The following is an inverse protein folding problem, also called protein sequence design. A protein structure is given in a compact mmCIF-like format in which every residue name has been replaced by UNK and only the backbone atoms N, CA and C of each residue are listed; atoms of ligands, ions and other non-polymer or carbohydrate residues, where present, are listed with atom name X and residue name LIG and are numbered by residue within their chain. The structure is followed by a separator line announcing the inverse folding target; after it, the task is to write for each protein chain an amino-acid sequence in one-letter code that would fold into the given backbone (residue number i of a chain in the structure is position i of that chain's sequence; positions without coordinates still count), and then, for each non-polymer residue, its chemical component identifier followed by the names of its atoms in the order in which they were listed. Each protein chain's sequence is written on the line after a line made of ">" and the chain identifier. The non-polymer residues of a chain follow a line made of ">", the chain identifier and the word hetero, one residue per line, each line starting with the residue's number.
data_IF_554615910939
#
_entry.id   IF_554615910939
#
_cell.length_a   1.000
_cell.length_b   1.000
_cell.length_c   1.000
_cell.angle_alpha   90.00
_cell.angle_beta   90.00
_cell.angle_gamma   90.00
#
_symmetry.space_group_name_H-M   'P 1'
#
loop_
_entity.id
_entity.type
_entity.pdbx_description
1 polymer ?
#
# COMPACT_ATOMS: atom_id res chain seq x y z
N UNK A 1 -11.35 -5.15 17.17
CA UNK A 1 -11.14 -3.63 17.52
C UNK A 1 -10.03 -3.17 16.35
N UNK A 2 -9.58 -2.17 15.60
CA UNK A 2 -8.41 -1.95 14.53
C UNK A 2 -7.80 -0.62 15.38
N UNK A 3 -5.95 -1.06 15.73
CA UNK A 3 -5.39 -0.05 16.04
C UNK A 3 -4.76 0.83 15.05
N UNK A 4 -4.61 2.12 14.36
CA UNK A 4 -3.85 2.06 13.90
C UNK A 4 -2.95 3.36 13.57
N UNK A 5 -1.81 3.87 14.08
CA UNK A 5 -0.99 4.71 14.12
C UNK A 5 -0.73 4.98 12.71
N UNK A 6 -0.61 6.42 12.09
CA UNK A 6 -0.04 6.93 10.80
C UNK A 6 -1.45 7.11 9.99
N UNK A 7 -2.48 6.54 10.15
CA UNK A 7 -3.71 6.97 9.50
C UNK A 7 -4.29 8.46 9.96
N UNK A 8 -4.03 9.15 8.57
CA UNK A 8 -4.07 10.18 8.22
C UNK A 8 -4.90 10.32 6.40
N UNK A 9 -5.58 11.60 6.76
CA UNK A 9 -6.22 11.65 4.85
C UNK A 9 -5.15 11.68 3.62
N UNK A 10 -3.90 11.94 4.24
CA UNK A 10 -2.40 11.99 3.31
C UNK A 10 -1.74 10.45 3.23
N UNK A 11 -2.92 9.44 4.18
CA UNK A 11 -1.93 8.12 4.26
C UNK A 11 -1.68 7.21 3.14
N UNK A 12 -2.92 7.54 2.23
CA UNK A 12 -2.81 6.56 0.94
C UNK A 12 -3.33 5.21 1.02
N UNK A 13 -2.33 4.04 0.88
CA UNK A 13 -2.66 3.11 0.67
C UNK A 13 -2.79 2.28 2.23
N UNK A 14 -2.54 2.81 3.13
CA UNK A 14 -2.71 2.51 4.33
C UNK A 14 -3.95 2.74 4.82
N UNK A 15 -4.53 3.51 4.80
CA UNK A 15 -5.90 4.58 5.09
C UNK A 15 -7.04 3.76 4.15
N UNK A 16 -6.56 3.48 2.79
CA UNK A 16 -7.51 2.56 1.91
C UNK A 16 -7.76 1.06 2.82
N UNK A 17 -6.70 0.58 3.21
CA UNK A 17 -6.63 -0.79 3.40
C UNK A 17 -7.53 -0.70 4.59
N UNK A 18 -7.41 -0.11 5.68
CA UNK A 18 -8.14 -0.20 7.03
C UNK A 18 -9.40 -0.05 6.68
N UNK A 19 -9.95 1.37 5.98
CA UNK A 19 -11.69 1.68 5.79
C UNK A 19 -12.10 0.30 4.66
N UNK A 20 -11.37 -0.15 3.87
CA UNK A 20 -11.83 -1.58 3.04
C UNK A 20 -12.20 -2.72 4.06
N UNK A 21 -11.37 -3.33 4.84
CA UNK A 21 -11.17 -4.30 5.48
C UNK A 21 -12.29 -3.81 6.69
N UNK A 22 -12.16 -2.53 7.25
CA UNK A 22 -13.37 -2.53 8.21
C UNK A 22 -14.77 -2.20 7.79
N UNK A 23 -14.61 -1.89 6.17
CA UNK A 23 -16.42 -1.78 5.78
C UNK A 23 -16.73 -3.12 5.81
N UNK A 24 -15.82 -4.09 5.33
CA UNK A 24 -16.11 -5.64 4.82
C UNK A 24 -16.50 -6.65 6.09
N UNK A 25 -15.34 -5.87 7.46
CA UNK A 25 -16.31 -6.16 8.93
C UNK A 25 -17.66 -6.07 9.78
N UNK A 26 -18.12 -5.12 8.95
CA UNK A 26 -19.34 -4.47 9.48
C UNK A 26 -20.49 -4.89 8.59
N UNK A 27 -20.07 -5.14 7.28
CA UNK A 27 -20.69 -5.46 6.09
C UNK A 27 -21.53 -7.05 6.75
N UNK A 28 -20.05 -7.35 7.22
CA UNK A 28 -20.39 -9.23 7.75
C UNK A 28 -21.22 -9.34 8.61
N UNK A 29 -21.41 -8.44 9.63
CA UNK A 29 -22.28 -7.87 10.93
C UNK A 29 -21.33 -7.77 11.76
N UNK A 30 -19.98 -8.03 12.29
CA UNK A 30 -19.51 -7.40 13.06
C UNK A 30 -18.96 -6.34 13.89
N UNK A 31 -19.37 -5.56 14.88
CA UNK A 31 -19.05 -4.20 15.48
C UNK A 31 -17.48 -3.56 15.16
N UNK A 32 -17.17 -2.94 14.09
CA UNK A 32 -16.04 -2.43 14.13
C UNK A 32 -15.81 -1.11 14.41
N UNK A 33 -14.57 -1.07 15.71
CA UNK A 33 -14.25 0.20 15.79
C UNK A 33 -12.81 0.14 15.50
N UNK A 34 -12.83 1.55 15.20
CA UNK A 34 -11.23 1.88 14.55
C UNK A 34 -10.42 3.27 15.56
N UNK A 35 -9.43 2.75 15.98
CA UNK A 35 -8.82 3.74 17.28
C UNK A 35 -7.81 4.23 16.64
N UNK A 36 -7.63 5.80 16.62
CA UNK A 36 -6.42 6.59 15.56
C UNK A 36 -5.95 7.86 16.45
N UNK A 37 -4.73 7.66 15.94
CA UNK A 37 -3.92 9.25 16.93
C UNK A 37 -4.72 10.52 16.03
N UNK A 38 -4.70 11.50 16.74
CA UNK A 38 -5.39 12.70 16.39
C UNK A 38 -4.69 14.05 17.27
N UNK A 39 -5.24 15.41 16.59
CA UNK A 39 -4.70 16.56 17.47
C UNK A 39 -5.72 16.24 18.53
N UNK A 40 -7.12 16.23 18.57
CA UNK A 40 -8.13 16.05 19.62
C UNK A 40 -8.71 14.87 19.82
N UNK A 41 -9.78 14.81 20.95
CA UNK A 41 -10.30 13.62 21.05
C UNK A 41 -11.60 13.65 19.99
N UNK A 42 -12.02 12.72 19.27
CA UNK A 42 -13.35 12.81 18.50
C UNK A 42 -13.97 10.93 18.35
N UNK A 43 -15.18 11.19 18.00
CA UNK A 43 -15.76 10.18 17.88
C UNK A 43 -17.14 9.92 16.83
N UNK A 44 -16.84 9.25 16.08
CA UNK A 44 -17.53 9.68 14.50
C UNK A 44 -18.28 8.10 14.49
N UNK A 45 -19.06 8.15 13.96
CA UNK A 45 -19.62 6.65 12.95
C UNK A 45 -19.40 6.97 11.50
N UNK A 46 -18.77 5.94 10.53
CA UNK A 46 -18.49 6.19 9.42
C UNK A 46 -18.75 4.69 8.62
N UNK A 47 -18.88 4.84 7.30
CA UNK A 47 -19.39 4.35 6.53
C UNK A 47 -18.41 2.43 6.99
N UNK A 48 -17.46 2.43 7.20
CA UNK A 48 -15.99 1.86 7.91
C UNK A 48 -16.39 1.36 9.15
N UNK A 49 -17.37 1.46 9.80
CA UNK A 49 -17.77 1.16 11.06
C UNK A 49 -17.22 2.58 12.49
N UNK A 50 -17.11 2.39 13.63
CA UNK A 50 -17.01 3.30 14.66
C UNK A 50 -15.69 3.53 14.80
N UNK A 51 -15.33 4.79 14.48
CA UNK A 51 -14.23 5.76 14.84
C UNK A 51 -13.60 6.81 15.66
N UNK A 52 -12.83 6.22 16.60
CA UNK A 52 -12.12 7.07 17.79
C UNK A 52 -10.82 7.73 17.15
N UNK A 53 -11.35 8.64 17.86
CA UNK A 53 -9.34 9.75 17.52
C UNK A 53 -9.28 10.00 19.24
N UNK A 54 -8.38 9.31 19.21
CA UNK A 54 -7.41 9.92 20.37
C UNK A 54 -6.63 10.96 20.31
N UNK A 55 -6.51 12.11 21.16
CA UNK A 55 -5.44 13.19 21.33
C UNK A 55 -3.88 12.34 21.48
N UNK A 56 -3.47 12.84 20.90
CA UNK A 56 -2.18 12.35 20.39
C UNK A 56 -0.92 13.38 20.35
N UNK A 57 0.37 13.14 21.04
CA UNK A 57 1.36 14.27 20.40
C UNK A 57 1.48 14.15 19.19
N UNK A 58 2.14 14.88 18.58
CA UNK A 58 2.85 14.93 16.97
C UNK A 58 4.08 14.18 16.71
N UNK A 59 4.59 13.67 15.84
CA UNK A 59 5.43 12.61 15.69
C UNK A 59 6.13 12.74 14.63
N UNK A 60 7.26 13.13 14.48
CA UNK A 60 8.23 14.04 13.55
C UNK A 60 7.73 14.78 12.86
N UNK A 61 7.98 15.31 11.42
CA UNK A 61 8.08 16.53 10.29
C UNK A 61 6.81 16.63 9.84
N UNK A 62 6.29 15.12 9.55
CA UNK A 62 5.27 14.90 8.65
C UNK A 62 3.95 14.90 9.22
N UNK A 63 3.81 15.84 10.29
CA UNK A 63 2.05 15.88 10.59
C UNK A 63 1.65 15.25 11.18
N UNK A 64 2.30 13.77 11.28
CA UNK A 64 1.51 12.76 12.06
C UNK A 64 1.57 12.70 13.44
N UNK A 65 0.74 12.00 14.25
CA UNK A 65 0.47 11.94 15.64
C UNK A 65 0.78 9.99 15.90
N UNK A 66 1.21 9.96 17.00
CA UNK A 66 1.34 8.33 17.76
C UNK A 66 0.50 8.06 18.71
N UNK A 67 -0.25 7.33 18.97
CA UNK A 67 -1.19 7.11 19.75
C UNK A 67 -0.06 6.19 21.55
N UNK A 68 -0.39 7.06 22.27
CA UNK A 68 -0.10 6.46 24.19
C UNK A 68 -0.65 5.55 24.08
N UNK A 69 0.20 4.76 25.14
CA UNK A 69 -0.11 4.01 25.70
C UNK A 69 -1.60 4.21 26.89
N UNK A 70 -1.33 4.47 27.75
CA UNK A 70 -2.31 5.06 28.63
C UNK A 70 -3.54 5.68 27.92
N UNK A 71 -3.80 6.54 26.82
CA UNK A 71 -5.00 7.03 26.77
C UNK A 71 -5.64 5.95 25.59
N UNK A 72 -4.85 5.06 25.14
CA UNK A 72 -5.52 3.98 24.43
C UNK A 72 -5.45 2.93 25.18
N UNK A 73 -5.18 2.39 26.13
CA UNK A 73 -5.70 1.35 27.01
C UNK A 73 -6.88 2.06 27.47
N UNK A 74 -7.15 3.13 28.04
CA UNK A 74 -8.26 3.44 28.46
C UNK A 74 -9.65 3.63 27.70
N UNK A 75 -9.12 2.98 26.47
CA UNK A 75 -10.62 3.01 25.36
C UNK A 75 -10.33 1.77 25.05
N UNK A 76 -9.45 0.65 25.40
CA UNK A 76 -9.21 -1.09 25.07
C UNK A 76 -10.27 -1.03 26.72
N UNK A 77 -9.94 -0.70 27.52
CA UNK A 77 -11.07 -1.20 28.97
C UNK A 77 -12.16 -0.98 29.14
N UNK A 78 -12.81 0.27 28.30
CA UNK A 78 -14.33 0.80 28.11
C UNK A 78 -14.50 -0.60 26.89
N UNK A 79 -14.15 -0.55 26.30
CA UNK A 79 -14.76 -1.50 25.04
C UNK A 79 -14.71 -3.09 24.90
N UNK A 80 -13.69 -3.23 25.85
CA UNK A 80 -13.86 -4.86 25.76
C UNK A 80 -13.76 -5.83 24.72
N UNK A 81 -12.59 -5.28 23.64
CA UNK A 81 -12.90 -6.32 22.23
C UNK A 81 -12.77 -7.35 22.52
N UNK A 82 -13.51 -8.09 21.57
CA UNK A 82 -12.70 -9.91 21.58
C UNK A 82 -11.86 -10.24 20.25
N UNK A 83 -11.47 -9.19 19.94
CA UNK A 83 -9.95 -9.59 18.48
C UNK A 83 -9.19 -7.71 19.07
N UNK A 84 -8.21 -7.76 19.42
CA UNK A 84 -7.49 -6.83 19.08
C UNK A 84 -6.24 -6.83 17.37
N UNK A 85 -6.61 -5.79 16.35
CA UNK A 85 -6.14 -5.53 15.34
C UNK A 85 -5.06 -4.56 15.76
N UNK A 86 -4.00 -4.91 15.30
CA UNK A 86 -2.85 -3.44 15.25
C UNK A 86 -1.84 -3.06 13.88
N UNK A 87 -2.23 -2.08 13.48
CA UNK A 87 -1.51 -2.02 11.90
C UNK A 87 -0.28 -1.71 12.02
N UNK A 88 0.54 -1.04 12.87
CA UNK A 88 1.89 -0.89 13.15
C UNK A 88 2.98 -1.79 13.82
N UNK A 89 4.35 -2.15 13.94
CA UNK A 89 4.80 -2.45 14.46
C UNK A 89 5.38 -1.86 16.18
N UNK A 90 4.95 -0.62 16.16
CA UNK A 90 5.53 0.38 17.30
C UNK A 90 4.27 -0.10 18.27
N UNK A 91 2.90 -0.09 17.90
CA UNK A 91 1.94 -0.04 19.23
C UNK A 91 2.12 -1.66 19.91
N UNK A 92 2.79 -2.64 19.18
CA UNK A 92 2.65 -3.95 19.71
C UNK A 92 3.43 -3.80 20.96
N UNK A 93 4.62 -3.23 21.26
CA UNK A 93 5.19 -3.33 22.13
C UNK A 93 4.51 -3.28 23.54
N UNK A 94 3.70 -2.16 23.75
CA UNK A 94 2.68 -2.06 24.94
C UNK A 94 1.18 -2.09 24.58
N UNK A 95 0.55 -2.89 23.65
CA UNK A 95 -0.93 -3.39 23.21
C UNK A 95 -0.90 -4.81 23.73
N UNK A 96 0.73 -5.98 23.61
CA UNK A 96 0.84 -6.94 23.65
C UNK A 96 0.57 -7.28 25.29
N UNK A 97 0.94 -7.13 26.06
CA UNK A 97 0.87 -6.71 27.72
C UNK A 97 -0.39 -6.57 28.01
N UNK A 98 -1.01 -5.80 27.58
CA UNK A 98 -2.58 -5.55 28.09
C UNK A 98 -3.43 -6.77 27.13
N UNK A 99 -3.16 -7.03 25.91
CA UNK A 99 -3.92 -7.82 25.48
C UNK A 99 -4.01 -9.48 26.20
N UNK A 100 -2.73 -8.85 26.79
CA UNK A 100 -1.98 -10.89 27.54
C UNK A 100 -2.57 -10.56 28.80
N UNK A 101 -3.47 -9.41 29.59
CA UNK A 101 -3.68 -9.68 30.39
C UNK A 101 -5.36 -9.52 30.70
N UNK A 102 -5.94 -8.78 29.31
CA UNK A 102 -7.23 -9.02 29.57
C UNK A 102 -8.11 -10.25 28.28
N UNK A 103 -6.85 -11.28 28.37
CA UNK A 103 -7.73 -12.23 27.07
C UNK A 103 -7.93 -11.88 25.95
N UNK A 104 -7.27 -11.15 25.46
CA UNK A 104 -8.30 -10.42 24.07
C UNK A 104 -6.59 -11.10 23.10
N UNK A 105 -6.82 -11.78 22.14
CA UNK A 105 -5.82 -11.65 20.80
C UNK A 105 -5.50 -10.93 19.72
N UNK A 106 -4.13 -10.70 19.95
CA UNK A 106 -3.54 -9.68 19.29
C UNK A 106 -3.20 -9.84 17.77
N UNK A 107 -3.25 -9.31 16.74
CA UNK A 107 -3.34 -9.94 15.68
C UNK A 107 -2.23 -8.56 15.18
N UNK A 108 -1.50 -8.44 14.71
CA UNK A 108 -0.19 -7.49 14.35
C UNK A 108 -0.52 -7.33 12.52
N UNK A 109 -1.18 -6.97 11.66
CA UNK A 109 -0.96 -6.46 10.65
C UNK A 109 -0.36 -5.92 9.95
N UNK A 110 1.37 -6.46 9.53
CA UNK A 110 2.35 -5.88 8.92
C UNK A 110 2.12 -4.80 7.48
N UNK A 111 2.02 -4.11 7.81
CA UNK A 111 1.85 -2.96 6.43
C UNK A 111 3.32 -2.23 5.81
N UNK A 112 4.41 -2.32 6.78
CA UNK A 112 5.88 -2.29 6.31
C UNK A 112 6.55 -2.96 6.49
N UNK A 113 7.23 -3.13 5.36
CA UNK A 113 8.99 -3.46 5.61
C UNK A 113 9.92 -2.58 5.95
N UNK A 114 10.52 -2.65 7.25
CA UNK A 114 11.32 -1.45 7.78
C UNK A 114 12.50 -1.55 7.51
N UNK A 115 13.13 -2.63 7.31
CA UNK A 115 14.64 -2.45 6.14
C UNK A 115 14.42 -2.03 4.88
N UNK A 116 13.38 -2.09 4.57
CA UNK A 116 13.15 -1.75 2.55
C UNK A 116 13.34 -0.21 2.56
N UNK A 117 12.38 0.30 3.46
CA UNK A 117 11.94 1.78 3.89
C UNK A 117 13.07 2.55 4.20
N UNK A 118 13.31 2.05 5.45
CA UNK A 118 15.07 2.93 5.90
C UNK A 118 16.28 2.50 4.89
N UNK A 119 16.10 2.01 3.90
CA UNK A 119 17.16 1.19 3.43
C UNK A 119 18.01 2.29 2.54
N UNK A 120 17.43 3.88 1.99
CA UNK A 120 17.39 4.64 1.32
C UNK A 120 17.45 5.80 2.05
N UNK A 121 17.64 6.07 3.83
CA UNK A 121 17.68 7.01 4.41
C UNK A 121 18.83 6.52 5.81
N UNK A 122 19.40 5.64 5.32
CA UNK A 122 20.99 5.02 6.26
C UNK A 122 22.13 4.73 5.44
N UNK A 123 23.09 4.54 5.92
CA UNK A 123 24.60 4.83 4.74
C UNK A 123 24.85 3.98 4.53
N UNK A 124 25.47 2.76 3.75
CA UNK A 124 25.40 1.64 3.06
C UNK A 124 26.64 1.45 3.92
N UNK A 125 26.44 -0.39 4.39
CA UNK A 125 26.93 -0.83 5.29
C UNK A 125 26.80 -1.02 6.90
N UNK A 126 25.56 0.09 7.23
CA UNK A 126 24.88 -0.41 8.21
C UNK A 126 23.78 -1.42 8.84
N UNK A 127 23.90 -2.32 9.34
CA UNK A 127 23.66 -3.87 9.74
C UNK A 127 21.84 -3.59 9.86
N UNK A 128 21.19 -2.71 8.77
CA UNK A 128 19.78 -2.46 9.11
C UNK A 128 19.25 -3.13 9.11
N UNK A 129 19.35 -4.46 8.08
CA UNK A 129 18.74 -6.07 8.27
C UNK A 129 19.15 -6.50 9.53
N UNK A 130 19.99 -7.03 10.48
CA UNK A 130 19.81 -7.38 11.36
C UNK A 130 19.37 -7.00 12.45
N UNK A 131 19.39 -5.10 12.63
CA UNK A 131 18.60 -4.45 13.49
C UNK A 131 16.87 -4.94 13.77
N UNK A 132 16.09 -4.64 12.47
CA UNK A 132 15.06 -5.22 12.04
C UNK A 132 14.70 -6.55 12.14
N UNK A 133 15.68 -7.57 12.12
CA UNK A 133 15.45 -8.37 12.55
C UNK A 133 15.33 -8.99 13.95
N UNK A 134 16.25 -8.38 14.59
CA UNK A 134 16.58 -8.12 15.79
C UNK A 134 14.72 -7.89 16.87
N UNK A 135 14.05 -6.54 15.75
CA UNK A 135 12.60 -6.03 16.13
C UNK A 135 11.69 -6.96 15.81
N UNK A 136 11.68 -7.87 14.38
CA UNK A 136 10.69 -8.82 14.60
C UNK A 136 10.70 -10.28 15.17
N UNK A 137 11.67 -10.49 15.62
CA UNK A 137 12.00 -11.41 16.73
C UNK A 137 11.21 -11.36 17.84
N UNK A 138 11.03 -10.31 18.26
CA UNK A 138 10.39 -9.60 19.14
C UNK A 138 8.96 -9.38 18.88
N UNK A 139 8.51 -9.24 18.08
CA UNK A 139 7.22 -8.55 17.87
C UNK A 139 6.02 -9.85 17.27
N UNK A 140 6.49 -11.00 16.81
CA UNK A 140 6.07 -11.70 16.09
C UNK A 140 5.99 -12.93 17.26
N UNK A 141 6.65 -13.12 18.19
CA UNK A 141 6.55 -13.71 19.62
C UNK A 141 5.05 -12.63 20.50
N UNK A 142 5.24 -12.04 20.40
CA UNK A 142 4.25 -11.19 21.11
C UNK A 142 2.74 -10.71 20.57
N UNK A 143 2.77 -11.41 19.22
CA UNK A 143 1.26 -11.32 18.70
C UNK A 143 0.58 -12.70 18.09
N UNK A 144 -0.13 -13.03 18.47
CA UNK A 144 -1.10 -14.16 18.01
C UNK A 144 -0.93 -14.98 16.72
N UNK A 145 -1.08 -13.95 15.77
CA UNK A 145 -0.68 -13.90 14.42
C UNK A 145 -0.05 -12.59 14.01
N UNK A 146 0.55 -12.67 12.90
CA UNK A 146 1.27 -11.62 12.04
C UNK A 146 0.45 -11.55 10.50
N UNK A 147 -0.25 -10.97 10.22
CA UNK A 147 -0.51 -10.66 8.82
C UNK A 147 0.29 -10.18 7.68
N UNK A 148 0.56 -10.45 6.42
CA UNK A 148 1.26 -9.94 5.37
C UNK A 148 0.85 -10.15 4.52
N UNK A 149 1.33 -9.21 3.34
CA UNK A 149 0.44 -9.01 2.15
C UNK A 149 1.02 -9.95 1.03
N UNK A 150 2.33 -9.86 1.06
CA UNK A 150 3.29 -10.35 0.09
C UNK A 150 4.33 -11.51 0.81
N UNK A 151 5.05 -11.74 -0.41
CA UNK A 151 5.83 -13.17 0.09
C UNK A 151 7.00 -12.23 0.30
N UNK A 152 6.91 -10.76 -0.64
CA UNK A 152 8.12 -10.14 0.16
C UNK A 152 8.39 -9.50 1.31
N UNK A 153 7.20 -9.38 1.82
CA UNK A 153 6.55 -9.10 3.27
C UNK A 153 6.64 -10.07 4.95
N UNK A 154 6.76 -11.41 3.67
CA UNK A 154 6.72 -12.37 4.53
C UNK A 154 8.10 -13.28 5.07
N UNK A 155 8.96 -12.68 3.78
CA UNK A 155 10.32 -12.67 4.33
C UNK A 155 11.40 -12.25 4.88
N UNK A 156 10.87 -10.97 5.88
CA UNK A 156 11.22 -10.94 7.11
C UNK A 156 11.28 -11.33 8.32
N UNK A 157 10.09 -12.04 8.25
CA UNK A 157 9.60 -13.05 9.97
C UNK A 157 10.38 -14.44 9.04
N UNK A 158 10.21 -15.00 8.15
CA UNK A 158 11.04 -15.77 7.45
C UNK A 158 12.51 -16.34 8.34
N UNK A 159 13.42 -14.87 7.83
CA UNK A 159 14.76 -14.73 8.13
C UNK A 159 14.54 -15.04 9.96
N UNK A 160 13.45 -14.84 10.89
CA UNK A 160 13.42 -14.78 12.23
C UNK A 160 12.92 -16.32 13.15
N UNK A 161 12.22 -16.71 11.74
CA UNK A 161 11.91 -18.06 12.50
C UNK A 161 10.49 -18.09 12.52
N UNK A 162 9.70 -17.19 12.80
CA UNK A 162 8.30 -17.19 13.04
C UNK A 162 7.55 -17.77 12.13
N UNK A 163 6.53 -18.47 13.21
CA UNK A 163 6.02 -19.71 12.49
C UNK A 163 4.38 -19.25 12.77
N UNK A 164 3.63 -18.01 13.37
CA UNK A 164 2.05 -17.66 13.10
C UNK A 164 1.85 -16.64 12.39
N UNK A 165 2.96 -16.33 11.13
CA UNK A 165 3.08 -16.02 10.11
C UNK A 165 1.71 -15.86 8.97
N UNK A 166 0.23 -15.49 8.38
CA UNK A 166 -0.39 -15.73 7.30
C UNK A 166 -0.04 -14.65 6.44
N UNK A 167 -0.45 -14.82 4.85
CA UNK A 167 -0.34 -14.24 3.93
C UNK A 167 -2.18 -13.78 3.83
N UNK A 168 -2.33 -12.48 3.52
CA UNK A 168 -3.65 -11.91 2.89
C UNK A 168 -3.23 -10.98 1.98
N UNK A 169 -3.07 -11.18 0.50
CA UNK A 169 -3.11 -9.92 -0.22
C UNK A 169 -4.44 -8.92 -0.31
N UNK A 170 -3.74 -7.46 -0.36
CA UNK A 170 -4.73 -7.03 -0.47
C UNK A 170 -5.55 -6.91 -1.47
N UNK A 171 -6.92 -6.59 -1.51
CA UNK A 171 -7.82 -5.94 -3.22
C UNK A 171 -7.96 -4.73 -3.38
N UNK A 172 -8.54 -4.74 -4.25
CA UNK A 172 -8.32 -3.57 -5.25
C UNK A 172 -10.19 -3.35 -5.75
N UNK A 173 -11.17 -1.94 -5.51
CA UNK A 173 -11.82 -1.64 -6.07
C UNK A 173 -12.36 -1.70 -7.45
N UNK A 174 -12.76 -3.11 -7.58
CA UNK A 174 -12.72 -3.20 -8.96
C UNK A 174 -14.15 -2.43 -10.24
N UNK A 175 -14.74 -1.78 -9.50
CA UNK A 175 -15.74 -0.86 -10.04
C UNK A 175 -15.16 0.52 -10.31
N UNK A 176 -14.70 0.97 -8.96
CA UNK A 176 -14.01 2.41 -8.96
C UNK A 176 -12.88 2.20 -10.68
N UNK A 177 -12.17 1.13 -10.16
CA UNK A 177 -11.00 1.26 -11.00
C UNK A 177 -11.38 0.50 -12.16
N UNK A 178 -11.43 0.56 -13.27
CA UNK A 178 -12.29 0.16 -14.00
C UNK A 178 -11.86 0.39 -15.60
N UNK A 179 -11.29 -0.17 -16.91
CA UNK A 179 -11.17 0.23 -18.39
C UNK A 179 -12.12 1.40 -19.07
N UNK A 180 -13.53 1.21 -18.29
CA UNK A 180 -14.33 1.97 -18.70
C UNK A 180 -14.59 3.47 -18.32
N UNK A 181 -13.41 3.62 -17.08
CA UNK A 181 -12.98 5.00 -16.81
C UNK A 181 -12.48 5.77 -17.76
N UNK A 182 -11.62 5.00 -18.96
CA UNK A 182 -10.97 5.67 -20.16
C UNK A 182 -12.08 7.23 -20.76
N UNK A 183 -11.64 7.99 -21.39
CA UNK A 183 -12.39 9.17 -21.46
C UNK A 183 -12.31 9.39 -23.18
N UNK A 184 -11.32 8.66 -23.43
CA UNK A 184 -11.09 8.93 -25.10
C UNK A 184 -10.23 7.50 -25.45
N UNK A 185 -10.35 7.16 -26.90
CA UNK A 185 -9.55 6.83 -28.08
C UNK A 185 -8.18 7.23 -28.14
N UNK A 186 -7.18 6.43 -28.30
CA UNK A 186 -5.96 7.12 -28.73
C UNK A 186 -5.66 7.23 -30.25
N UNK A 187 -5.50 8.44 -30.70
CA UNK A 187 -4.66 8.53 -31.73
C UNK A 187 -3.65 8.32 -32.42
N UNK A 188 -3.63 7.12 -33.24
CA UNK A 188 -1.71 6.56 -33.46
C UNK A 188 -1.08 7.89 -33.76
N UNK A 189 -1.41 9.62 -34.00
CA UNK A 189 -0.38 10.09 -33.46
C UNK A 189 0.15 10.76 -32.19
N UNK A 190 -0.74 10.69 -31.51
CA UNK A 190 -0.43 10.79 -29.63
C UNK A 190 0.60 10.49 -29.12
N UNK A 191 1.15 10.84 -28.15
CA UNK A 191 2.16 11.11 -27.44
C UNK A 191 1.84 9.51 -26.77
N UNK A 192 2.86 8.43 -26.41
CA UNK A 192 2.63 7.65 -25.23
C UNK A 192 2.26 8.28 -23.99
N UNK A 193 1.14 7.90 -23.42
CA UNK A 193 0.53 8.32 -22.47
C UNK A 193 1.44 7.58 -20.92
N UNK A 194 2.32 7.84 -20.14
CA UNK A 194 2.63 7.21 -18.77
C UNK A 194 1.88 7.60 -17.98
N UNK A 195 1.85 7.08 -16.80
CA UNK A 195 1.41 7.42 -15.18
C UNK A 195 2.03 6.91 -14.32
N UNK A 196 2.24 7.37 -13.21
CA UNK A 196 2.68 7.07 -12.06
C UNK A 196 2.01 7.75 -10.86
N UNK A 197 1.56 7.14 -9.76
CA UNK A 197 0.97 7.36 -8.56
C UNK A 197 1.59 6.55 -7.58
N UNK A 198 2.10 7.82 -6.98
CA UNK A 198 2.58 7.89 -5.59
C UNK A 198 2.99 8.92 -4.88
N UNK A 199 3.29 8.73 -3.68
CA UNK A 199 3.49 9.34 -2.99
C UNK A 199 5.29 9.92 -3.01
N UNK A 200 5.57 11.21 -3.10
CA UNK A 200 6.59 11.87 -3.91
C UNK A 200 7.73 11.88 -2.47
N UNK A 201 8.14 10.67 -2.32
CA UNK A 201 9.35 10.27 -1.41
C UNK A 201 10.04 9.65 -1.65
N UNK A 202 11.41 9.82 -0.66
CA UNK A 202 12.91 9.07 -0.95
C UNK A 202 12.75 7.50 -1.48
N UNK A 203 11.81 6.38 -0.43
CA UNK A 203 11.52 5.32 -0.65
C UNK A 203 10.62 4.72 -2.12
N UNK A 204 9.92 6.01 -2.35
CA UNK A 204 8.99 5.60 -3.86
C UNK A 204 9.70 5.97 -5.31
N UNK A 205 10.94 6.84 -5.23
CA UNK A 205 11.98 6.62 -6.41
C UNK A 205 11.48 7.45 -7.52
N UNK A 206 10.25 8.27 -7.23
CA UNK A 206 9.74 8.67 -8.55
C UNK A 206 10.37 9.34 -9.43
N UNK A 207 12.12 10.13 -9.27
CA UNK A 207 12.76 10.38 -9.94
C UNK A 207 13.17 9.60 -11.22
N UNK A 208 13.40 7.98 -10.85
CA UNK A 208 13.66 7.36 -11.58
C UNK A 208 12.23 6.76 -13.06
N UNK A 209 11.49 6.94 -12.56
CA UNK A 209 10.21 7.37 -13.75
C UNK A 209 10.60 8.40 -14.62
N UNK A 210 10.83 9.73 -13.80
CA UNK A 210 11.24 10.94 -14.86
C UNK A 210 12.46 10.81 -15.83
N UNK A 211 13.36 9.87 -15.16
CA UNK A 211 14.55 9.82 -15.95
C UNK A 211 14.47 8.88 -16.74
N UNK A 212 13.43 7.56 -16.89
CA UNK A 212 13.34 7.01 -18.08
C UNK A 212 12.24 7.54 -19.02
N UNK A 213 11.47 8.96 -18.68
CA UNK A 213 11.10 9.31 -19.66
C UNK A 213 11.99 10.14 -20.50
N UNK A 214 13.07 10.44 -20.13
CA UNK A 214 13.89 11.60 -20.61
C UNK A 214 14.73 10.55 -21.63
N UNK A 215 15.03 8.85 -20.82
CA UNK A 215 15.79 7.67 -22.15
C UNK A 215 14.52 7.89 -23.06
N UNK A 216 13.73 8.08 -22.80
CA UNK A 216 12.39 7.49 -24.35
C UNK A 216 12.39 8.47 -25.40
N UNK A 217 12.39 9.60 -24.91
CA UNK A 217 12.61 11.26 -25.22
C UNK A 217 13.65 11.29 -26.06
N UNK A 218 15.18 10.63 -25.68
CA UNK A 218 16.34 11.06 -25.99
C UNK A 218 16.26 10.38 -27.05
N UNK A 219 15.67 8.90 -27.06
CA UNK A 219 15.83 7.59 -28.07
C UNK A 219 14.61 7.72 -28.99
N UNK A 220 13.89 9.33 -29.31
CA UNK A 220 12.70 9.73 -30.38
C UNK A 220 11.21 9.31 -29.66
N UNK A 221 10.92 8.82 -28.96
CA UNK A 221 9.82 8.01 -28.70
C UNK A 221 9.05 9.22 -28.09
N UNK A 222 7.87 9.87 -28.98
CA UNK A 222 6.90 10.65 -27.95
C UNK A 222 6.27 9.93 -26.92
N UNK A 223 6.25 11.07 -25.98
CA UNK A 223 5.57 10.38 -24.77
C UNK A 223 5.22 11.18 -23.71
N UNK A 224 4.60 11.26 -22.88
CA UNK A 224 4.15 12.13 -21.59
C UNK A 224 3.77 11.46 -20.51
N UNK A 225 4.44 12.12 -19.14
CA UNK A 225 3.91 11.11 -18.08
C UNK A 225 3.50 12.05 -17.22
N UNK A 226 2.31 11.60 -16.51
CA UNK A 226 1.60 11.99 -15.37
C UNK A 226 1.80 11.43 -14.36
N UNK A 227 1.78 12.37 -13.21
CA UNK A 227 2.60 12.15 -12.03
C UNK A 227 1.11 12.60 -11.06
N UNK A 228 0.61 11.27 -10.68
CA UNK A 228 -0.32 11.44 -9.58
C UNK A 228 0.07 11.49 -8.21
N UNK A 229 0.12 12.26 -7.38
CA UNK A 229 0.22 12.14 -5.77
C UNK A 229 1.09 13.61 -5.49
N UNK A 230 1.77 13.81 -3.93
CA UNK A 230 2.23 14.39 -3.63
C UNK A 230 3.53 14.17 -2.69
N UNK A 231 4.68 14.95 -2.02
CA UNK A 231 5.20 14.57 -0.96
C UNK A 231 6.17 15.42 -0.83
N UNK A 232 7.08 15.19 0.45
CA UNK A 232 8.31 15.93 0.35
C UNK A 232 9.48 16.38 -0.41
N UNK A 233 9.55 15.42 -1.81
CA UNK A 233 10.51 15.70 -2.78
C UNK A 233 9.49 16.32 -4.08
N UNK A 234 8.33 16.97 -3.75
CA UNK A 234 7.67 17.59 -4.91
C UNK A 234 8.49 18.41 -6.08
N UNK A 235 9.06 19.46 -5.43
CA UNK A 235 9.37 20.79 -5.60
C UNK A 235 11.14 20.21 -6.23
N UNK A 236 12.00 19.40 -5.87
CA UNK A 236 12.93 18.69 -6.60
C UNK A 236 12.49 17.97 -7.89
N UNK A 237 11.37 17.40 -7.91
CA UNK A 237 11.50 16.62 -8.65
C UNK A 237 10.75 17.23 -9.87
N UNK A 238 9.67 18.67 -9.51
CA UNK A 238 9.54 19.24 -10.81
C UNK A 238 10.74 20.01 -11.27
N UNK A 239 11.92 19.92 -10.53
CA UNK A 239 12.88 20.94 -10.79
C UNK A 239 14.04 19.84 -12.04
N UNK A 240 13.77 18.45 -11.85
CA UNK A 240 14.93 17.28 -12.39
C UNK A 240 13.48 17.43 -13.75
N UNK A 241 12.62 17.81 -13.58
CA UNK A 241 11.55 17.27 -14.73
C UNK A 241 11.35 18.50 -16.08
N UNK A 242 12.40 19.34 -15.25
CA UNK A 242 12.54 20.46 -16.24
C UNK A 242 13.01 20.25 -17.42
N UNK A 243 12.10 20.72 -19.06
CA UNK A 243 11.99 20.45 -20.00
C UNK A 243 11.69 19.00 -20.54
N UNK A 244 11.34 18.33 -19.74
CA UNK A 244 10.14 17.07 -20.35
C UNK A 244 8.87 16.81 -19.96
N UNK A 245 8.66 16.20 -20.98
CA UNK A 245 6.92 15.94 -20.94
C UNK A 245 6.11 15.63 -19.72
N UNK A 246 6.30 16.17 -18.51
CA UNK A 246 5.64 15.66 -17.30
C UNK A 246 5.10 16.39 -16.55
N UNK A 247 3.63 15.85 -16.36
CA UNK A 247 2.78 16.81 -15.21
C UNK A 247 2.39 16.45 -14.27
N UNK A 248 2.36 17.27 -13.28
CA UNK A 248 2.17 17.29 -11.83
C UNK A 248 1.02 17.59 -11.47
N UNK A 249 0.10 16.33 -11.13
CA UNK A 249 -1.33 16.48 -10.83
C UNK A 249 -1.66 16.89 -8.76
N UNK A 250 -0.89 16.39 -8.53
CA UNK A 250 -0.68 16.57 -6.74
C UNK A 250 -1.39 15.28 -6.14
N UNK A 251 -1.76 15.74 -5.28
CA UNK A 251 -2.73 14.51 -4.36
C UNK A 251 -4.11 15.21 -4.70
N UNK A 252 -4.36 13.89 -5.43
CA UNK A 252 -6.00 13.40 -5.89
C UNK A 252 -7.08 12.80 -4.77
N UNK A 253 -7.73 13.68 -4.30
CA UNK A 253 -8.66 13.32 -3.38
C UNK A 253 -10.06 11.87 -4.03
N UNK A 254 -10.29 12.50 -5.06
CA UNK A 254 -11.50 11.83 -6.05
C UNK A 254 -10.78 10.57 -6.50
N UNK A 255 -11.20 9.20 -5.97
CA UNK A 255 -10.86 7.92 -6.69
C UNK A 255 -11.26 7.99 -7.98
N UNK A 256 -12.27 8.08 -8.44
CA UNK A 256 -12.90 8.55 -10.04
C UNK A 256 -11.91 9.28 -10.80
N UNK A 257 -11.42 10.36 -10.61
CA UNK A 257 -10.44 11.28 -11.24
C UNK A 257 -9.39 10.30 -11.18
N UNK A 258 -8.91 9.88 -10.04
CA UNK A 258 -7.50 9.13 -10.50
C UNK A 258 -7.87 7.87 -11.32
N UNK A 259 -8.67 7.05 -11.21
CA UNK A 259 -8.89 6.17 -11.75
C UNK A 259 -8.92 6.55 -14.10
N UNK A 260 -10.04 7.54 -14.09
CA UNK A 260 -9.83 8.23 -15.51
C UNK A 260 -8.80 8.34 -15.89
N UNK A 261 -7.47 9.32 -15.27
CA UNK A 261 -6.06 9.65 -15.25
C UNK A 261 -5.50 8.05 -15.24
N UNK A 262 -5.85 7.31 -15.07
CA UNK A 262 -4.91 5.84 -14.66
C UNK A 262 -5.48 5.15 -16.45
N UNK A 263 -6.49 5.16 -16.69
CA UNK A 263 -7.22 4.34 -17.41
C UNK A 263 -6.89 4.62 -18.42
N UNK A 264 -6.66 6.44 -19.14
CA UNK A 264 -6.33 7.22 -20.26
C UNK A 264 -4.59 6.79 -20.64
N UNK A 265 -4.10 6.46 -19.33
CA UNK A 265 -2.37 6.13 -19.93
C UNK A 265 -2.73 4.78 -20.42
N UNK A 266 -1.37 4.54 -21.19
CA UNK A 266 -0.87 3.50 -22.15
C UNK A 266 -0.38 2.32 -21.39
N UNK A 267 0.57 3.13 -19.96
CA UNK A 267 1.18 2.18 -19.43
C UNK A 267 1.47 3.01 -17.97
N UNK A 268 1.32 2.32 -17.15
CA UNK A 268 2.10 2.59 -15.46
C UNK A 268 3.37 2.32 -15.01
N UNK A 269 3.98 3.29 -14.83
CA UNK A 269 5.44 2.97 -14.53
C UNK A 269 5.93 3.56 -12.80
N UNK A 270 6.05 2.11 -12.01
CA UNK A 270 6.38 2.24 -10.63
C UNK A 270 7.75 1.87 -9.92
N UNK A 271 8.23 2.64 -10.04
CA UNK A 271 10.07 2.98 -9.84
C UNK A 271 10.11 2.24 -8.57
N UNK A 272 9.22 1.58 -7.40
CA UNK A 272 9.57 1.82 -5.57
C UNK A 272 10.04 0.50 -5.88
N UNK A 273 11.11 0.15 -4.99
CA UNK A 273 11.66 -0.95 -4.51
C UNK A 273 11.12 -1.64 -3.40
N UNK A 274 10.27 -1.02 -2.83
CA UNK A 274 10.17 -0.71 -1.13
C UNK A 274 8.84 -1.24 -1.18
N UNK A 275 7.56 -1.74 -2.54
CA UNK A 275 6.52 -1.87 -2.00
C UNK A 275 6.57 -2.96 -1.67
N UNK A 276 5.73 -2.73 -0.38
CA UNK A 276 5.08 -4.47 0.09
C UNK A 276 3.79 -4.64 0.04
N UNK A 277 3.23 -4.58 -1.21
CA UNK A 277 1.92 -4.82 -1.48
C UNK A 277 1.91 -3.88 -3.43
N UNK A 278 1.87 -3.09 -3.03
CA UNK A 278 1.71 -2.11 -4.32
C UNK A 278 0.06 -1.79 -5.03
N UNK A 279 -0.94 -1.13 -4.05
CA UNK A 279 -2.18 -0.52 -4.35
C UNK A 279 -2.45 -0.05 -5.47
N UNK A 280 -1.34 1.10 -5.72
CA UNK A 280 -1.39 2.02 -6.70
C UNK A 280 -1.14 0.97 -7.94
N UNK A 281 -0.30 -0.28 -8.11
CA UNK A 281 0.33 -0.74 -9.17
C UNK A 281 -1.31 -1.80 -9.05
N UNK A 282 -1.76 -2.13 -8.62
CA UNK A 282 -3.06 -2.77 -8.39
C UNK A 282 -4.40 -2.38 -9.12
N UNK A 283 -4.14 -0.37 -8.57
CA UNK A 283 -5.07 -0.06 -9.38
C UNK A 283 -4.94 0.28 -10.52
N UNK A 284 -3.94 0.40 -11.02
CA UNK A 284 -3.05 0.48 -12.60
C UNK A 284 -3.91 -0.57 -13.62
N UNK A 285 -3.42 -2.02 -12.46
CA UNK A 285 -3.79 -2.75 -13.82
C UNK A 285 -5.88 -3.20 -13.39
N UNK A 286 -6.43 -2.69 -12.53
CA UNK A 286 -7.93 -2.67 -12.54
C UNK A 286 -8.27 -1.65 -13.46
N UNK A 287 -7.51 -0.60 -13.62
CA UNK A 287 -7.92 0.26 -14.70
C UNK A 287 -7.61 -0.16 -15.91
N UNK A 288 -7.45 -1.96 -16.66
CA UNK A 288 -6.49 -2.21 -17.79
C UNK A 288 -5.17 -1.60 -18.24
N UNK A 289 -4.68 -1.22 -16.94
CA UNK A 289 -3.35 0.29 -17.22
C UNK A 289 -2.10 -1.01 -17.16
N UNK A 290 -1.39 -1.33 -18.19
CA UNK A 290 -0.03 -2.47 -18.06
C UNK A 290 1.22 -1.83 -17.14
N UNK A 291 2.03 -2.28 -16.41
CA UNK A 291 2.94 -1.94 -15.24
C UNK A 291 4.19 -2.15 -15.91
N UNK A 292 5.09 -1.25 -15.46
CA UNK A 292 6.50 -1.41 -15.15
C UNK A 292 6.81 -1.27 -13.94
N UNK A 293 7.62 -2.55 -13.55
CA UNK A 293 7.76 -2.97 -11.99
C UNK A 293 9.23 -2.67 -11.76
N UNK A 294 10.32 -2.75 -10.63
CA UNK A 294 11.26 -3.22 -10.02
C UNK A 294 11.51 -4.91 -9.75
N UNK A 295 12.32 -5.79 -10.04
CA UNK A 295 12.21 -6.99 -9.40
C UNK A 295 12.84 -6.87 -7.80
N UNK A 296 12.92 -5.92 -7.54
CA UNK A 296 12.62 -5.89 -5.92
C UNK A 296 11.49 -4.98 -5.35
N UNK A 297 11.00 -5.71 -3.73
CA UNK A 297 9.71 -5.58 -4.13
C UNK A 297 8.78 -6.47 -3.90
N UNK A 298 7.18 -6.27 -3.66
CA UNK A 298 6.29 -6.84 -4.06
C UNK A 298 5.36 -6.38 -5.33
N UNK A 299 5.60 -5.45 -5.73
CA UNK A 299 4.75 -4.91 -7.17
C UNK A 299 4.89 -6.46 -8.23
N UNK A 300 6.47 -6.99 -8.38
CA UNK A 300 6.57 -7.65 -9.44
C UNK A 300 5.21 -9.03 -9.19
N UNK A 301 4.31 -9.46 -8.25
CA UNK A 301 3.84 -10.42 -7.56
C UNK A 301 2.75 -9.83 -8.05
N UNK A 302 1.96 -8.77 -8.67
CA UNK A 302 1.05 -8.25 -9.02
C UNK A 302 1.01 -8.51 -10.53
N UNK A 303 1.85 -8.80 -11.46
CA UNK A 303 2.34 -9.08 -12.68
C UNK A 303 2.00 -10.71 -12.88
N UNK A 304 1.34 -10.33 -13.77
CA UNK A 304 0.49 -12.05 -14.44
C UNK A 304 0.79 -12.13 -15.20
N UNK A 305 -0.01 -12.84 -16.47
CA UNK A 305 -0.18 -12.81 -17.97
C UNK A 305 0.93 -11.95 -18.57
N UNK A 306 1.68 -12.41 -19.91
CA UNK A 306 2.25 -11.75 -20.66
C UNK A 306 1.62 -10.42 -20.85
N UNK A 307 1.98 -9.10 -21.27
CA UNK A 307 0.69 -7.85 -21.33
C UNK A 307 0.59 -7.40 -19.94
N UNK A 308 0.11 -7.80 -18.79
CA UNK A 308 -0.13 -7.53 -17.86
C UNK A 308 1.02 -6.63 -17.20
N UNK A 309 2.28 -6.47 -17.68
CA UNK A 309 3.12 -5.68 -17.19
C UNK A 309 4.43 -6.38 -17.29
N UNK A 310 5.83 -5.86 -17.24
CA UNK A 310 7.21 -5.70 -17.44
C UNK A 310 7.66 -5.93 -16.36
N UNK A 311 8.85 -7.28 -15.74
CA UNK A 311 9.86 -6.84 -14.17
C UNK A 311 11.12 -6.36 -14.52
N UNK A 312 10.96 -5.18 -14.26
CA UNK A 312 13.16 -5.10 -14.74
C UNK A 312 13.70 -4.94 -13.57
N UNK A 313 14.81 -4.39 -13.52
CA UNK A 313 15.83 -4.22 -12.78
C UNK A 313 15.93 -2.82 -11.79
N UNK A 314 14.70 -1.63 -12.14
CA UNK A 314 14.45 -0.84 -11.55
C UNK A 314 14.98 0.47 -11.94
N UNK A 315 16.07 0.71 -13.30
CA UNK A 315 17.00 1.38 -13.33
C UNK A 315 15.87 2.45 -13.86
N UNK A 316 16.60 3.70 -14.34
CA UNK A 316 15.94 4.51 -15.71
C UNK A 316 15.70 3.75 -16.61
N UNK A 317 17.18 3.18 -17.55
CA UNK A 317 16.90 2.44 -18.57
C UNK A 317 15.96 1.01 -18.39
N UNK A 318 15.99 0.33 -17.42
CA UNK A 318 15.44 -1.00 -17.11
C UNK A 318 13.89 -0.65 -17.31
N UNK A 319 13.37 0.59 -16.70
CA UNK A 319 11.95 1.16 -16.97
C UNK A 319 11.87 1.86 -18.31
N UNK A 320 12.74 2.44 -18.86
CA UNK A 320 12.15 2.78 -20.48
C UNK A 320 12.21 1.67 -21.30
N UNK A 321 13.16 0.19 -20.88
CA UNK A 321 13.15 -1.27 -21.90
C UNK A 321 11.61 -1.60 -21.60
N UNK A 322 11.59 -1.15 -20.33
CA UNK A 322 9.88 -2.15 -19.86
C UNK A 322 8.96 -1.57 -20.68
N UNK A 323 8.92 -0.31 -20.48
CA UNK A 323 7.72 0.36 -21.39
C UNK A 323 7.66 0.38 -22.78
N UNK A 324 8.78 0.11 -23.89
CA UNK A 324 9.00 -0.31 -25.45
C UNK A 324 8.46 -1.74 -25.08
N UNK A 325 9.07 -2.70 -24.48
CA UNK A 325 8.62 -4.10 -24.54
C UNK A 325 6.95 -4.01 -24.29
N UNK A 326 5.72 -3.41 -23.45
CA UNK A 326 4.82 -3.17 -23.46
C UNK A 326 4.18 -3.03 -24.95
N UNK A 327 5.05 -1.86 -25.17
CA UNK A 327 4.38 -1.21 -26.44
C UNK A 327 4.47 -1.71 -28.05
N UNK A 328 5.70 -2.89 -27.57
CA UNK A 328 5.34 -4.02 -29.19
C UNK A 328 4.10 -5.21 -28.74
N UNK A 329 3.51 -4.92 -27.75
CA UNK A 329 2.31 -5.48 -28.04
C UNK A 329 1.16 -4.93 -28.29
N UNK A 330 0.03 -5.61 -28.81
CA UNK A 330 -1.19 -4.77 -29.25
C UNK A 330 -1.86 -4.00 -28.02
N UNK A 331 -2.23 -3.24 -28.15
CA UNK A 331 -3.08 -2.23 -27.33
C UNK A 331 -4.19 -2.79 -26.27
N UNK A 332 -5.39 -3.81 -27.17
CA UNK A 332 -6.11 -4.45 -26.57
C UNK A 332 -6.05 -5.39 -25.67
N UNK A 333 -4.61 -6.46 -26.07
CA UNK A 333 -4.10 -7.49 -25.65
C UNK A 333 -2.97 -7.30 -24.06
N UNK A 334 -2.57 -6.22 -23.79
CA UNK A 334 -1.87 -5.67 -22.71
C UNK A 334 -2.97 -5.10 -22.05
N UNK A 335 -4.26 -4.21 -22.03
CA UNK A 335 -4.91 -4.17 -21.60
C UNK A 335 -5.96 -5.02 -20.85
N UNK A 336 -6.45 -6.47 -21.76
CA UNK A 336 -7.53 -7.15 -21.33
C UNK A 336 -6.37 -8.09 -20.02
N UNK A 337 -5.35 -8.13 -20.32
CA UNK A 337 -3.86 -9.01 -19.56
C UNK A 337 -3.85 -8.26 -18.07
N UNK A 338 -3.50 -6.79 -18.49
CA UNK A 338 -3.67 -6.03 -17.22
C UNK A 338 -4.84 -6.24 -16.29
N UNK A 339 -6.27 -6.13 -16.67
CA UNK A 339 -7.65 -6.43 -16.13
C UNK A 339 -7.69 -7.72 -15.61
N UNK A 340 -6.97 -8.55 -15.84
CA UNK A 340 -7.33 -10.49 -16.03
C UNK A 340 -6.41 -10.15 -14.32
N UNK A 341 -5.15 -9.65 -14.78
CA UNK A 341 -3.98 -10.06 -13.44
C UNK A 341 -5.23 -9.32 -12.01
N UNK A 342 -5.63 -7.80 -12.37
CA UNK A 342 -6.57 -7.60 -10.95
C UNK A 342 -7.43 -8.32 -10.86
N UNK A 343 -8.11 -8.68 -11.20
CA UNK A 343 -9.13 -9.41 -10.81
C UNK A 343 -9.45 -10.69 -9.97
N UNK A 344 -8.24 -11.14 -9.89
CA UNK A 344 -7.63 -12.29 -8.81
C UNK A 344 -7.41 -11.48 -7.80
N UNK A 345 -7.51 -10.05 -7.36
CA UNK A 345 -7.92 -9.49 -5.68
C UNK A 345 -8.94 -8.46 -6.04
N UNK A 346 -9.90 -9.44 -5.80
CA UNK A 346 -10.96 -8.20 -5.18
C UNK A 346 -11.26 -8.18 -4.13
N UNK A 347 -11.40 -7.14 -3.07
CA UNK A 347 -11.71 -7.24 -1.53
C UNK A 347 -12.18 -7.93 -0.81
N UNK A 348 -13.05 -8.55 -1.38
CA UNK A 348 -13.72 -10.02 -0.68
C UNK A 348 -13.29 -11.13 -0.16
N UNK A 349 -11.98 -11.24 -1.14
CA UNK A 349 -11.41 -12.21 -1.14
C UNK A 349 -10.19 -11.59 0.16
N UNK A 350 -9.70 -10.63 0.56
CA UNK A 350 -9.02 -9.82 1.05
C UNK A 350 -9.58 -10.27 3.00
N UNK A 351 -11.21 -9.65 2.72
CA UNK A 351 -12.52 -9.81 3.92
C UNK A 351 -12.33 -10.84 4.66
N UNK A 352 -12.94 -12.07 3.21
CA UNK A 352 -12.66 -13.09 3.98
C UNK A 352 -11.27 -14.10 4.79
N UNK A 353 -10.33 -13.42 3.73
CA UNK A 353 -8.88 -14.07 4.08
C UNK A 353 -8.49 -13.77 5.74
N UNK A 354 -9.04 -11.94 6.14
CA UNK A 354 -9.42 -11.44 7.54
C UNK A 354 -9.78 -12.18 8.59
N UNK A 355 -11.30 -12.81 8.32
CA UNK A 355 -12.46 -13.17 9.13
C UNK A 355 -12.25 -14.78 9.32
N UNK A 356 -11.45 -15.30 8.16
CA UNK A 356 -11.24 -16.74 8.36
C UNK A 356 -9.89 -16.59 9.88
N UNK A 357 -9.15 -15.75 9.92
CA UNK A 357 -8.17 -15.96 10.84
C UNK A 357 -9.04 -15.73 12.33
N UNK A 358 -10.14 -14.79 12.06
CA UNK A 358 -10.81 -14.12 13.50
C UNK A 358 -11.83 -15.69 13.74
N UNK A 359 -12.19 -16.84 13.11
CA UNK A 359 -13.42 -17.95 13.28
C UNK A 359 -13.16 -18.67 14.43
N UNK A 360 -11.09 -19.09 14.67
CA UNK A 360 -10.54 -19.50 15.58
C UNK A 360 -10.82 -18.98 16.84
N UNK A 361 -11.10 -17.65 17.26
CA UNK A 361 -10.75 -16.93 18.23
C UNK A 361 -12.10 -17.30 19.12
N UNK A 362 -13.47 -16.67 18.06
CA UNK A 362 -14.65 -16.95 18.49
C UNK A 362 -15.44 -18.24 19.23
N UNK A 363 -14.96 -19.61 18.49
CA UNK A 363 -14.71 -20.70 19.11
C UNK A 363 -14.48 -20.72 20.64
N UNK A 364 -12.97 -20.07 20.63
CA UNK A 364 -12.41 -20.14 22.05
C UNK A 364 -13.23 -19.41 22.59
N UNK A 365 -14.00 -18.36 22.67
CA UNK A 365 -14.60 -17.23 23.50
C UNK A 365 -15.79 -17.54 23.77
N UNK A 366 -16.27 -18.76 22.81
CA UNK A 366 -17.53 -19.51 23.54
C UNK A 366 -17.65 -20.19 24.22
N UNK A 367 -16.40 -21.44 24.36
CA UNK A 367 -16.28 -22.52 24.78
C UNK A 367 -15.39 -22.43 26.79
N UNK A 368 -15.22 -20.80 26.73
CA UNK A 368 -14.49 -20.66 27.97
C UNK A 368 -15.41 -20.03 28.77
#
# INVERSE_FOLDING_TARGET
>A
MQIANFYTPASGGLRTCVDEIGRGYSEAGHDRVLVVPGPRDDDEHTPSGHRITVRSPKFGDAGYHVLTARRTRAVLDRLTPDVLECSDKLSVRWLAPWARAAGVPLVLFSHERIDAILRSRVPRGFPLTAAADLANRRLWVRAEKVVVTSSFATAEFDRVGARNVRRVPLGVDLETFHPRSRRGAAHPDDPVRLVLVSRLSREKRAERAIQAVRVLVDSGLRCALSVIGDGPLRSRLEHLAGGLPVVFHGHLTDRSAMAALIADADIAVFPSPAETFGLAVLEALACGTPVVVPAAGAARELVGDPGSGVVCDGSPHGLAEGVRELLALPSAQRRRAARAAAERFPWSATIDGMLALYADYQTRARSA
#
